data_IF_875158907710
#
_entry.id   IF_875158907710
#
_cell.length_a   1.000
_cell.length_b   1.000
_cell.length_c   1.000
_cell.angle_alpha   90.00
_cell.angle_beta   90.00
_cell.angle_gamma   90.00
#
_symmetry.space_group_name_H-M   'P 1'
#
loop_
_entity.id
_entity.type
_entity.pdbx_description
1 polymer ?
#
# COMPACT_ATOMS: atom_id res chain seq x y z
N UNK A 1 12.98 -4.81 11.72
CA UNK A 1 12.95 -5.89 9.83
C UNK A 1 14.09 -5.22 9.17
N UNK A 2 14.73 -6.01 8.17
CA UNK A 2 15.84 -5.99 7.24
C UNK A 2 15.33 -5.32 5.95
N UNK A 3 14.75 -4.50 5.62
CA UNK A 3 13.60 -4.31 4.51
C UNK A 3 14.44 -4.47 3.04
N UNK A 4 16.26 -4.27 2.51
CA UNK A 4 16.40 -4.24 2.33
C UNK A 4 17.11 -6.16 1.70
N UNK A 5 16.86 -6.87 3.04
CA UNK A 5 16.94 -8.03 2.48
C UNK A 5 16.11 -8.83 2.39
N UNK A 6 14.94 -8.71 2.31
CA UNK A 6 13.43 -9.09 2.46
C UNK A 6 12.88 -8.50 1.05
N UNK A 7 13.52 -7.10 0.81
CA UNK A 7 12.82 -6.54 -0.84
C UNK A 7 14.44 -6.42 -1.85
N UNK A 8 15.12 -6.75 -2.13
CA UNK A 8 16.06 -6.87 -2.82
C UNK A 8 15.92 -5.88 -3.87
N UNK A 9 14.66 -6.51 -4.59
CA UNK A 9 14.54 -5.58 -5.94
C UNK A 9 13.98 -4.52 -5.61
N UNK A 10 13.01 -4.13 -5.48
CA UNK A 10 12.43 -2.98 -5.03
C UNK A 10 13.88 -2.21 -4.47
N UNK A 11 14.64 -2.47 -3.13
CA UNK A 11 15.97 -1.83 -3.07
C UNK A 11 16.88 -1.18 -4.19
N UNK A 12 17.12 -2.48 -5.56
CA UNK A 12 17.65 -1.49 -5.99
C UNK A 12 17.35 -0.93 -7.02
N UNK A 13 16.40 -0.24 -7.24
CA UNK A 13 15.46 0.81 -8.10
C UNK A 13 15.82 1.81 -7.31
N UNK A 14 15.69 1.91 -5.83
CA UNK A 14 15.32 3.04 -5.02
C UNK A 14 17.05 4.20 -5.01
N UNK A 15 16.75 5.60 -5.32
CA UNK A 15 18.30 6.20 -5.23
C UNK A 15 19.10 6.28 -3.91
N UNK A 16 17.91 6.58 -2.60
CA UNK A 16 18.46 6.03 -1.59
C UNK A 16 18.04 4.68 -1.26
N UNK A 17 19.65 4.64 -0.34
CA UNK A 17 19.64 3.06 0.12
C UNK A 17 19.63 3.11 1.83
N UNK A 18 19.25 4.25 2.63
CA UNK A 18 18.94 4.55 3.94
C UNK A 18 17.70 5.36 3.85
N UNK A 19 16.65 4.15 3.44
CA UNK A 19 15.12 4.63 3.55
C UNK A 19 14.62 3.72 4.49
N UNK A 20 13.55 4.11 5.08
CA UNK A 20 12.29 3.09 5.90
C UNK A 20 11.29 2.73 5.42
N UNK A 21 10.68 2.04 6.17
CA UNK A 21 9.56 1.54 5.97
C UNK A 21 7.89 2.80 5.78
N UNK A 22 7.96 3.80 6.22
CA UNK A 22 7.61 4.96 6.39
C UNK A 22 7.59 6.32 4.96
N UNK A 23 8.56 5.90 4.17
CA UNK A 23 9.10 5.87 2.79
C UNK A 23 8.63 5.23 1.88
N UNK A 24 8.57 3.81 1.66
CA UNK A 24 7.77 3.03 0.79
C UNK A 24 6.29 3.36 0.82
N UNK A 25 5.49 3.34 2.39
CA UNK A 25 4.15 2.60 2.04
C UNK A 25 3.94 3.07 3.68
N UNK A 26 2.53 3.50 3.95
CA UNK A 26 1.85 3.59 4.81
C UNK A 26 0.19 3.09 4.92
N UNK A 27 0.28 2.65 5.94
CA UNK A 27 -0.77 1.65 5.83
C UNK A 27 -1.43 2.08 7.28
N UNK A 28 -2.69 2.86 7.31
CA UNK A 28 -3.35 3.48 8.78
C UNK A 28 -4.40 2.51 8.57
N UNK A 29 -5.28 2.98 10.13
CA UNK A 29 -6.35 2.12 10.14
C UNK A 29 -7.42 3.48 10.44
N UNK A 30 -8.25 3.16 9.41
CA UNK A 30 -9.50 4.10 8.84
C UNK A 30 -10.25 3.98 10.20
N UNK A 31 -9.85 5.42 10.87
CA UNK A 31 -11.48 5.48 12.36
C UNK A 31 -11.99 6.37 11.62
N UNK A 32 -13.51 6.41 12.62
CA UNK A 32 -14.46 7.03 12.45
C UNK A 32 -13.89 8.43 13.41
N UNK A 33 -13.00 9.01 12.28
CA UNK A 33 -12.71 10.58 13.05
C UNK A 33 -13.79 11.30 13.20
N UNK A 34 -14.70 11.85 13.97
CA UNK A 34 -16.05 11.97 14.52
C UNK A 34 -16.44 13.51 13.64
N UNK A 35 -15.16 14.18 13.33
CA UNK A 35 -15.21 15.50 12.81
C UNK A 35 -14.66 15.91 11.48
N UNK A 36 -14.60 14.65 10.02
CA UNK A 36 -14.14 14.71 9.40
C UNK A 36 -15.50 14.39 8.23
N UNK A 37 -15.85 15.05 7.52
CA UNK A 37 -17.05 15.31 6.48
C UNK A 37 -16.16 14.91 5.65
N UNK A 38 -15.15 15.25 4.89
CA UNK A 38 -14.61 14.58 4.28
C UNK A 38 -13.51 13.71 4.09
N UNK A 39 -13.37 12.77 4.55
CA UNK A 39 -12.87 11.37 4.18
C UNK A 39 -13.46 10.39 2.71
N UNK A 40 -12.80 10.33 1.75
CA UNK A 40 -13.39 10.09 0.75
C UNK A 40 -13.42 7.87 0.98
N UNK A 41 -13.27 7.89 2.24
CA UNK A 41 -12.84 6.20 2.59
C UNK A 41 -14.21 6.07 3.44
N UNK A 42 -14.77 5.10 3.76
CA UNK A 42 -16.85 5.32 4.91
C UNK A 42 -16.13 4.01 5.74
N UNK A 43 -15.38 4.08 6.67
CA UNK A 43 -14.67 3.35 7.92
C UNK A 43 -15.32 2.49 7.84
N UNK A 44 -16.62 2.17 7.50
CA UNK A 44 -17.52 1.08 7.71
C UNK A 44 -17.56 -0.20 6.49
N UNK A 45 -16.83 0.81 5.71
CA UNK A 45 -16.77 -0.03 4.36
C UNK A 45 -15.57 -0.54 3.93
N UNK A 46 -14.05 0.54 4.71
CA UNK A 46 -12.67 -0.10 4.71
C UNK A 46 -12.08 0.80 5.58
N UNK A 47 -11.50 -0.23 6.65
CA UNK A 47 -11.24 0.05 7.73
C UNK A 47 -9.02 0.37 7.51
N UNK A 48 -9.12 0.07 6.68
CA UNK A 48 -7.63 0.49 6.50
C UNK A 48 -7.54 1.33 5.45
N UNK A 49 -6.37 2.16 5.36
CA UNK A 49 -6.18 3.68 3.89
C UNK A 49 -4.30 3.05 3.31
N UNK A 50 -4.39 2.57 2.69
CA UNK A 50 -3.10 2.28 1.93
C UNK A 50 -2.83 3.27 1.11
N UNK A 51 -1.66 4.02 1.35
CA UNK A 51 -0.65 5.07 1.05
C UNK A 51 1.08 4.47 0.26
N UNK A 52 0.78 4.08 -1.17
CA UNK A 52 2.10 3.82 -2.01
C UNK A 52 2.93 5.18 -2.00
N UNK A 53 4.09 5.34 -1.30
CA UNK A 53 4.99 6.48 -1.11
C UNK A 53 5.54 6.39 -2.38
N UNK A 54 6.17 7.78 -3.08
CA UNK A 54 6.71 8.35 -4.01
C UNK A 54 8.00 7.28 -4.71
N UNK A 55 8.56 7.26 -3.87
CA UNK A 55 9.61 6.33 -3.81
C UNK A 55 9.37 5.03 -5.04
N UNK A 56 8.42 4.37 -3.97
CA UNK A 56 7.96 3.14 -5.08
C UNK A 56 7.23 3.24 -6.32
N UNK A 57 6.11 3.84 -6.41
CA UNK A 57 5.81 4.88 -7.59
C UNK A 57 6.17 4.76 -8.99
N UNK A 58 7.80 5.50 -8.25
CA UNK A 58 9.36 6.13 -9.64
C UNK A 58 9.84 4.52 -9.37
N UNK A 59 10.38 3.50 -8.95
CA UNK A 59 10.48 2.31 -9.30
C UNK A 59 9.79 1.37 -10.00
N UNK A 60 8.37 1.37 -9.77
CA UNK A 60 7.40 0.83 -10.17
C UNK A 60 6.95 1.36 -11.61
N UNK A 61 6.95 2.80 -12.14
CA UNK A 61 5.78 3.80 -13.08
C UNK A 61 4.73 3.28 -12.84
N UNK A 62 4.01 3.87 -14.03
CA UNK A 62 2.75 4.10 -14.00
C UNK A 62 2.06 2.61 -14.82
N UNK A 63 2.41 2.02 -15.50
CA UNK A 63 2.48 0.69 -15.96
C UNK A 63 2.05 -0.52 -14.83
N UNK A 64 3.22 -0.47 -14.10
CA UNK A 64 3.10 -1.02 -13.12
C UNK A 64 2.51 -1.22 -11.37
N UNK A 65 2.44 0.31 -11.36
CA UNK A 65 1.60 0.61 -10.59
C UNK A 65 -0.27 0.92 -10.47
N UNK A 66 -0.26 0.36 -12.34
CA UNK A 66 -1.91 -0.30 -12.36
C UNK A 66 -2.06 -1.35 -12.52
N UNK A 67 -0.69 -2.40 -12.39
CA UNK A 67 -0.96 -3.74 -12.18
C UNK A 67 -0.84 -4.00 -11.08
N UNK A 68 -0.18 -3.58 -9.95
CA UNK A 68 -0.55 -3.49 -8.08
C UNK A 68 -2.07 -2.84 -8.36
N UNK A 69 -2.60 -2.23 -8.25
CA UNK A 69 -3.82 -1.71 -7.87
C UNK A 69 -4.52 -2.99 -8.90
N UNK A 70 -4.60 -3.42 -9.82
CA UNK A 70 -5.15 -4.82 -10.00
C UNK A 70 -4.90 -6.28 -9.42
N UNK A 71 -4.03 -6.35 -9.31
CA UNK A 71 -3.43 -7.71 -8.28
C UNK A 71 -4.10 -6.93 -6.62
N UNK A 72 -4.18 -6.40 -5.96
CA UNK A 72 -4.16 -5.86 -4.58
C UNK A 72 -6.30 -5.88 -4.87
N UNK A 73 -6.42 -5.25 -5.85
CA UNK A 73 -8.23 -5.20 -5.73
C UNK A 73 -8.29 -6.80 -6.17
N UNK A 74 -7.87 -8.19 -6.76
CA UNK A 74 -7.96 -9.15 -6.85
C UNK A 74 -7.33 -9.97 -5.62
N UNK A 75 -6.93 -9.66 -4.42
CA UNK A 75 -6.55 -10.25 -2.96
C UNK A 75 -7.30 -10.74 -2.23
N UNK A 76 -7.42 -12.52 -2.28
CA UNK A 76 -9.10 -12.40 -1.92
C UNK A 76 -8.73 -11.72 0.20
N UNK A 77 -7.86 -11.56 0.57
CA UNK A 77 -7.40 -10.72 1.88
C UNK A 77 -8.20 -9.77 1.96
N UNK A 78 -8.81 -9.06 1.22
CA UNK A 78 -9.67 -7.74 0.70
C UNK A 78 -11.05 -8.24 0.60
N UNK A 79 -11.82 -7.66 1.87
CA UNK A 79 -13.19 -8.13 1.39
C UNK A 79 -13.72 -6.88 0.79
N UNK A 80 -12.98 -5.79 0.44
CA UNK A 80 -13.52 -4.60 0.12
C UNK A 80 -12.00 -4.00 -0.25
N UNK A 81 -12.70 -2.97 -1.74
CA UNK A 81 -11.42 -2.37 -2.05
C UNK A 81 -11.73 -1.50 -3.07
N UNK A 82 -11.25 -0.56 -2.97
CA UNK A 82 -11.21 0.82 -3.91
C UNK A 82 -9.95 1.69 -3.90
N UNK A 83 -9.69 2.02 -5.20
CA UNK A 83 -8.49 3.50 -5.38
C UNK A 83 -9.10 3.97 -5.90
N UNK A 84 -8.98 5.08 -4.39
CA UNK A 84 -9.26 6.72 -4.90
C UNK A 84 -8.36 7.28 -5.61
N UNK A 85 -7.15 7.20 -5.62
CA UNK A 85 -6.02 7.77 -6.56
C UNK A 85 -5.35 6.43 -6.76
N UNK A 86 -4.26 6.85 -7.68
CA UNK A 86 -3.14 5.63 -8.15
C UNK A 86 -2.68 5.23 -7.00
N UNK A 87 -1.73 5.93 -6.29
CA UNK A 87 -1.35 5.56 -5.05
C UNK A 87 -1.86 5.81 -3.71
N UNK A 88 -3.42 6.06 -3.95
CA UNK A 88 -4.18 5.42 -2.51
C UNK A 88 -5.31 4.94 -2.72
N UNK A 89 -5.88 4.01 -1.50
CA UNK A 89 -6.30 3.09 -1.48
C UNK A 89 -7.06 2.53 -0.28
N UNK A 90 -8.44 2.62 -0.32
CA UNK A 90 -8.86 2.17 0.62
C UNK A 90 -9.35 0.63 0.64
N UNK A 91 -8.98 -0.59 1.71
CA UNK A 91 -9.47 -1.47 2.28
C UNK A 91 -10.50 -1.97 3.12
N UNK A 92 -10.87 -2.98 3.04
CA UNK A 92 -11.86 -3.67 3.97
C UNK A 92 -10.89 -5.29 4.56
N UNK A 93 -9.80 -5.15 4.90
CA UNK A 93 -9.40 -6.36 5.73
C UNK A 93 -9.19 -7.40 7.14
N UNK A 94 -9.55 -8.08 7.34
CA UNK A 94 -9.13 -8.63 8.80
C UNK A 94 -7.29 -9.32 9.18
N UNK A 95 -6.83 -8.73 8.46
CA UNK A 95 -5.27 -8.52 7.93
C UNK A 95 -5.17 -7.32 9.26
N UNK A 96 -3.99 -7.79 10.23
CA UNK A 96 -3.37 -6.48 11.04
C UNK A 96 -2.67 -5.48 9.81
N UNK A 97 -2.08 -4.26 10.19
CA UNK A 97 -1.17 -2.98 9.88
C UNK A 97 -0.09 -4.07 9.37
N UNK A 98 1.21 -4.67 10.03
CA UNK A 98 2.16 -5.68 9.36
C UNK A 98 1.84 -6.72 8.18
N UNK A 99 0.83 -7.29 8.40
CA UNK A 99 0.40 -8.29 7.40
C UNK A 99 -0.09 -7.32 6.39
N UNK A 100 -0.65 -6.73 5.95
CA UNK A 100 -0.64 -5.80 4.59
C UNK A 100 0.08 -5.07 4.38
N UNK A 101 1.13 -4.50 4.84
CA UNK A 101 2.09 -3.97 4.45
C UNK A 101 3.00 -5.02 4.37
N UNK A 102 3.11 -5.97 4.74
CA UNK A 102 3.91 -7.04 4.24
C UNK A 102 3.13 -7.65 3.00
N UNK A 103 2.17 -7.99 2.74
CA UNK A 103 1.30 -8.08 1.30
C UNK A 103 1.48 -7.05 0.52
N UNK A 104 1.43 -5.67 0.73
CA UNK A 104 1.78 -5.43 -0.48
C UNK A 104 2.71 -4.91 -0.83
N UNK A 105 3.86 -4.84 0.28
CA UNK A 105 5.48 -5.15 -0.24
C UNK A 105 5.98 -6.22 -1.18
N UNK A 106 5.33 -7.40 -0.85
CA UNK A 106 5.57 -8.72 -1.05
C UNK A 106 5.05 -8.33 -2.89
N UNK A 107 4.05 -8.03 -3.00
CA UNK A 107 3.71 -7.67 -4.33
C UNK A 107 3.97 -6.48 -5.07
N UNK A 108 4.82 -5.69 -4.54
CA UNK A 108 6.03 -4.83 -5.13
C UNK A 108 7.23 -5.52 -5.65
N UNK A 109 7.51 -6.45 -4.98
CA UNK A 109 9.09 -7.28 -4.85
C UNK A 109 8.95 -7.97 -6.15
N UNK A 110 7.24 -8.40 -6.13
CA UNK A 110 6.91 -9.43 -7.14
C UNK A 110 7.13 -8.53 -8.91
N UNK A 111 6.75 -7.79 -8.77
CA UNK A 111 6.80 -6.74 -10.16
C UNK A 111 7.70 -5.67 -10.51
N UNK A 112 8.18 -5.39 -9.50
CA UNK A 112 9.54 -4.17 -9.72
C UNK A 112 10.57 -4.88 -11.01
#
# INVERSE_FOLDING_TARGET
>A
MNLEAKYPKLFEKLEDKEITLRHLLNVDENYEDFDSEEYEFDFEDYNFVIYIAEPVQQALGEAKMNELMVKLQDEDAFVNFVASEEDLYGVKSILSNEEIVSLVLDQVEAIV
#
